data_IF_031309415712
#
_entry.id   IF_031309415712
#
_cell.length_a   1.000
_cell.length_b   1.000
_cell.length_c   1.000
_cell.angle_alpha   90.00
_cell.angle_beta   90.00
_cell.angle_gamma   90.00
#
_symmetry.space_group_name_H-M   'P 1'
#
loop_
_entity.id
_entity.type
_entity.pdbx_description
1 polymer ?
#
# COMPACT_ATOMS: atom_id res chain seq x y z
N UNK A 1 -10.71 0.42 -9.38
CA UNK A 1 -10.16 0.24 -8.45
C UNK A 1 -10.60 -0.13 -7.07
N UNK A 2 -12.32 -0.88 -7.93
CA UNK A 2 -13.20 -1.06 -6.26
C UNK A 2 -12.96 -2.76 -6.26
N UNK A 3 -12.26 -3.43 -7.29
CA UNK A 3 -11.95 -5.25 -7.09
C UNK A 3 -11.01 -5.36 -6.10
N UNK A 4 -9.83 -4.59 -5.72
CA UNK A 4 -9.12 -5.01 -4.63
C UNK A 4 -9.66 -4.68 -3.19
N UNK A 5 -10.17 -3.85 -3.57
CA UNK A 5 -11.17 -3.58 -1.67
C UNK A 5 -12.01 -4.20 -1.47
N UNK A 6 -13.26 -5.13 -2.54
CA UNK A 6 -13.95 -6.15 -2.51
C UNK A 6 -13.49 -7.52 -2.09
N UNK A 7 -12.47 -7.74 -2.73
CA UNK A 7 -11.34 -8.80 -2.30
C UNK A 7 -10.99 -9.08 -0.78
N UNK A 8 -10.27 -7.71 -0.62
CA UNK A 8 -9.55 -7.32 1.05
C UNK A 8 -10.93 -8.24 2.07
N UNK A 9 -12.03 -7.43 1.69
CA UNK A 9 -13.34 -7.01 2.20
C UNK A 9 -13.57 -8.59 2.66
N UNK A 10 -14.08 -9.15 1.71
CA UNK A 10 -14.68 -10.55 1.68
C UNK A 10 -13.44 -11.33 2.23
N UNK A 11 -11.96 -11.00 2.13
CA UNK A 11 -10.49 -11.86 3.12
C UNK A 11 -11.03 -11.49 4.81
N UNK A 12 -11.77 -10.54 4.81
CA UNK A 12 -12.12 -9.98 6.26
C UNK A 12 -10.80 -9.08 6.77
N UNK A 13 -10.12 -8.81 5.82
CA UNK A 13 -9.00 -7.45 6.31
C UNK A 13 -9.05 -6.57 6.34
N UNK A 14 -10.34 -5.76 5.19
CA UNK A 14 -10.70 -4.37 4.94
C UNK A 14 -12.19 -4.60 5.85
N UNK A 15 -13.18 -3.63 6.69
CA UNK A 15 -14.01 -3.51 6.48
C UNK A 15 -14.46 -1.93 5.78
N UNK A 16 -15.94 -1.77 5.08
CA UNK A 16 -16.36 -0.60 4.72
C UNK A 16 -16.79 0.14 6.26
N UNK A 17 -16.63 1.53 6.87
CA UNK A 17 -17.47 2.29 7.42
C UNK A 17 -17.98 3.38 6.77
N UNK A 18 -18.79 4.20 7.59
CA UNK A 18 -19.88 5.58 7.10
C UNK A 18 -18.98 6.28 6.83
N UNK A 19 -18.71 7.43 6.04
CA UNK A 19 -17.58 8.42 6.25
C UNK A 19 -18.55 9.74 6.99
N UNK A 20 -17.83 10.15 8.00
CA UNK A 20 -18.25 10.87 9.07
C UNK A 20 -19.00 11.81 8.56
N UNK A 21 -18.94 12.81 7.51
CA UNK A 21 -19.32 13.92 7.23
C UNK A 21 -19.86 14.08 5.73
N UNK A 22 -19.98 12.66 5.15
CA UNK A 22 -19.79 12.21 3.73
C UNK A 22 -20.79 11.02 3.42
N UNK A 23 -22.21 10.85 3.78
CA UNK A 23 -23.11 9.60 3.37
C UNK A 23 -22.77 9.28 1.99
N UNK A 24 -21.88 9.59 1.12
CA UNK A 24 -21.69 9.00 -0.19
C UNK A 24 -20.22 8.56 -0.47
N UNK A 25 -19.77 8.39 1.06
CA UNK A 25 -18.43 7.98 0.95
C UNK A 25 -18.62 7.01 2.01
N UNK A 26 -17.50 5.84 1.50
CA UNK A 26 -17.14 4.84 2.60
C UNK A 26 -15.73 5.61 3.02
N UNK A 27 -15.29 4.86 4.32
CA UNK A 27 -14.22 4.93 4.96
C UNK A 27 -13.62 3.52 4.56
N UNK A 28 -12.82 2.73 4.44
CA UNK A 28 -12.14 1.57 4.53
C UNK A 28 -10.85 1.53 5.38
N UNK A 29 -11.57 0.89 6.21
CA UNK A 29 -10.59 0.29 8.06
C UNK A 29 -10.15 -0.83 7.82
N UNK A 30 -8.69 -0.68 8.45
CA UNK A 30 -8.21 -2.23 8.88
C UNK A 30 -9.14 -2.97 9.76
N UNK A 31 -9.04 -4.09 9.50
CA UNK A 31 -10.14 -5.16 10.59
C UNK A 31 -8.70 -5.53 11.81
N UNK A 32 -9.03 -5.95 12.64
CA UNK A 32 -8.17 -6.30 13.80
C UNK A 32 -7.23 -7.45 13.01
N UNK A 33 -7.82 -8.69 12.17
CA UNK A 33 -7.20 -9.37 11.81
C UNK A 33 -6.31 -8.75 10.51
N UNK A 34 -6.80 -7.71 9.84
CA UNK A 34 -6.08 -7.12 8.79
C UNK A 34 -4.83 -6.06 9.64
N UNK A 35 -4.65 -5.04 10.62
CA UNK A 35 -3.85 -4.92 11.54
C UNK A 35 -2.75 -6.09 11.85
N UNK A 36 -2.95 -7.33 12.20
CA UNK A 36 -2.09 -8.43 12.83
C UNK A 36 -1.48 -8.75 11.40
N UNK A 37 -2.33 -9.14 10.08
CA UNK A 37 -1.34 -9.02 9.08
C UNK A 37 -0.76 -8.35 8.51
N UNK A 38 -0.78 -6.63 8.71
CA UNK A 38 0.14 -5.60 8.55
C UNK A 38 0.80 -5.68 9.17
N UNK A 39 1.11 -5.90 10.68
CA UNK A 39 2.32 -6.28 11.42
C UNK A 39 3.79 -7.27 11.18
N UNK A 40 2.86 -8.30 10.11
CA UNK A 40 3.70 -9.59 10.11
C UNK A 40 4.30 -9.32 8.44
N UNK A 41 3.32 -8.34 7.61
CA UNK A 41 4.00 -7.77 6.03
C UNK A 41 5.39 -6.92 6.28
N UNK A 42 5.50 -5.80 7.32
CA UNK A 42 6.28 -5.25 7.37
C UNK A 42 7.73 -5.34 7.64
N UNK A 43 8.00 -6.97 8.54
CA UNK A 43 9.51 -7.91 8.57
C UNK A 43 9.54 -8.30 6.95
N UNK A 44 8.65 -9.10 6.21
CA UNK A 44 8.64 -9.84 5.17
C UNK A 44 9.45 -8.65 4.06
N UNK A 45 8.10 -7.39 3.85
CA UNK A 45 8.46 -6.51 2.90
C UNK A 45 10.30 -5.98 3.31
N UNK A 46 10.48 -5.44 4.74
CA UNK A 46 11.92 -5.04 4.65
C UNK A 46 13.16 -5.93 4.13
N UNK A 47 12.58 -7.60 4.32
CA UNK A 47 13.31 -8.34 4.22
C UNK A 47 13.78 -8.60 2.58
N UNK A 48 12.26 -8.33 1.55
CA UNK A 48 12.50 -8.31 0.21
C UNK A 48 13.22 -7.16 -0.09
N UNK A 49 12.60 -6.01 0.61
CA UNK A 49 13.58 -4.76 0.16
C UNK A 49 15.36 -5.03 -0.02
N UNK A 50 15.43 -5.59 1.18
CA UNK A 50 16.83 -5.44 1.79
C UNK A 50 17.41 -6.71 0.57
N UNK A 51 17.13 -7.23 0.46
CA UNK A 51 17.62 -8.43 -0.84
C UNK A 51 17.59 -7.50 -1.91
N UNK A 52 16.36 -6.95 -2.67
CA UNK A 52 16.33 -6.31 -3.85
C UNK A 52 17.31 -5.52 -4.25
N UNK A 53 17.45 -4.48 -3.28
CA UNK A 53 18.36 -2.91 -3.31
C UNK A 53 19.69 -4.01 -2.87
N UNK A 54 19.99 -4.91 -2.56
CA UNK A 54 21.60 -5.02 -2.07
C UNK A 54 22.70 -5.04 -3.16
N UNK A 55 23.65 -3.84 -2.49
CA UNK A 55 24.60 -3.71 -3.41
C UNK A 55 24.29 -1.96 -4.18
N UNK A 56 23.09 -1.42 -3.77
CA UNK A 56 22.72 -0.12 -4.62
C UNK A 56 22.80 0.99 -3.53
N UNK A 57 23.15 1.96 -4.02
CA UNK A 57 23.70 3.13 -3.40
C UNK A 57 21.99 3.83 -2.51
N UNK A 58 21.62 4.29 -1.32
CA UNK A 58 20.40 4.53 -1.08
C UNK A 58 20.25 5.83 -2.44
N UNK A 59 21.16 6.54 -2.32
CA UNK A 59 20.95 7.72 -3.22
C UNK A 59 20.67 7.28 -4.69
N UNK A 60 21.15 6.37 -5.30
CA UNK A 60 20.54 5.84 -6.84
C UNK A 60 19.52 5.38 -6.64
N UNK A 61 19.06 4.85 -5.49
CA UNK A 61 17.53 3.99 -5.42
C UNK A 61 16.39 5.26 -5.70
N UNK A 62 16.97 6.32 -4.59
CA UNK A 62 16.17 7.60 -4.60
C UNK A 62 16.40 8.56 -5.87
N UNK A 63 17.33 8.50 -6.76
CA UNK A 63 17.07 9.08 -8.22
C UNK A 63 16.28 8.23 -9.20
N UNK A 64 16.30 6.48 -9.05
CA UNK A 64 15.13 5.86 -10.02
C UNK A 64 14.03 6.38 -9.87
N UNK A 65 13.79 6.07 -8.27
CA UNK A 65 11.92 6.75 -7.72
C UNK A 65 11.69 8.13 -8.44
N UNK A 66 12.93 9.06 -8.42
CA UNK A 66 12.07 10.85 -8.98
C UNK A 66 12.28 10.29 -10.34
N UNK A 67 12.86 9.79 -11.43
CA UNK A 67 12.26 9.56 -12.88
C UNK A 67 11.43 8.69 -12.75
N UNK A 68 11.34 7.66 -12.25
CA UNK A 68 9.66 7.11 -12.09
C UNK A 68 8.52 7.97 -11.77
N UNK A 69 8.69 8.81 -11.01
CA UNK A 69 7.71 9.78 -10.74
C UNK A 69 7.52 11.11 -11.86
N UNK A 70 8.54 11.05 -12.31
CA UNK A 70 8.67 12.16 -13.43
C UNK A 70 8.25 11.97 -14.78
N UNK A 71 8.14 10.39 -15.05
CA UNK A 71 7.46 9.94 -16.13
C UNK A 71 6.22 9.58 -16.30
N UNK A 72 5.60 9.31 -14.62
CA UNK A 72 4.34 9.24 -14.84
C UNK A 72 3.37 10.60 -14.87
N UNK A 73 4.37 11.46 -13.69
CA UNK A 73 3.77 12.68 -14.15
C UNK A 73 3.38 13.49 -15.54
N UNK A 74 4.12 13.08 -16.18
CA UNK A 74 4.48 12.93 -17.46
C UNK A 74 3.20 12.29 -18.80
N UNK A 75 2.87 11.39 -18.03
CA UNK A 75 2.16 10.37 -19.25
C UNK A 75 0.12 10.84 -18.61
N UNK A 76 0.09 11.65 -18.02
CA UNK A 76 -1.33 11.92 -17.51
C UNK A 76 -1.75 13.66 -18.36
#
# INVERSE_FOLDING_TARGET
MTSLIDRMETAGLVRREDHPTDRRAYQICLTPRGKELEEKLDEVVARAYKHLTRGIAEEDLQRAIRVCKRLIQNAE
#
